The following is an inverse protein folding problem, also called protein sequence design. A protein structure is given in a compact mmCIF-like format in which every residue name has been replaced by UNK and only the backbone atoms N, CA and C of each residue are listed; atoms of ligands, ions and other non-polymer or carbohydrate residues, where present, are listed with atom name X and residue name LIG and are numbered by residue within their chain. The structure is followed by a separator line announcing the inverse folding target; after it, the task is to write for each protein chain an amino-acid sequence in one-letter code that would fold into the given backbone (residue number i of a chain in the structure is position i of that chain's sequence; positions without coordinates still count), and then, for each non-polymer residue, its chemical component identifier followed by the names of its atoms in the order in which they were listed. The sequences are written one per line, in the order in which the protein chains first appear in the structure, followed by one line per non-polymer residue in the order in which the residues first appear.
data_IF_828210376078
#
_entry.id   IF_828210376078
#
_cell.length_a   1.000
_cell.length_b   1.000
_cell.length_c   1.000
_cell.angle_alpha   90.00
_cell.angle_beta   90.00
_cell.angle_gamma   90.00
#
_symmetry.space_group_name_H-M   'P 1'
#
loop_
_entity.id
_entity.type
_entity.pdbx_description
1 polymer ?
#
# COMPACT_ATOMS: atom_id res chain seq x y z
N UNK A 1 -10.70 19.66 60.36
CA UNK A 1 -10.57 20.85 59.01
C UNK A 1 -9.84 20.06 58.67
N UNK A 2 -10.93 19.34 57.53
CA UNK A 2 -10.17 19.32 56.22
C UNK A 2 -10.28 20.14 55.16
N UNK A 3 -8.87 20.45 54.81
CA UNK A 3 -8.54 21.51 53.84
C UNK A 3 -8.73 21.05 52.38
N UNK A 4 -9.92 21.21 52.02
CA UNK A 4 -10.09 21.31 50.73
C UNK A 4 -8.62 22.19 49.60
N UNK A 5 -8.11 21.76 48.96
CA UNK A 5 -7.11 22.17 48.34
C UNK A 5 -7.47 22.82 47.40
N UNK A 6 -7.55 24.00 47.01
CA UNK A 6 -8.26 24.96 45.86
C UNK A 6 -7.26 25.14 44.75
N UNK A 7 -6.16 24.21 44.55
CA UNK A 7 -5.69 25.00 44.15
C UNK A 7 -5.24 23.25 43.03
N UNK A 8 -5.72 22.96 42.20
CA UNK A 8 -5.86 22.33 41.27
C UNK A 8 -6.55 23.03 40.07
N UNK A 9 -5.73 23.20 39.07
CA UNK A 9 -5.86 23.54 37.65
C UNK A 9 -7.53 23.19 37.05
N UNK A 10 -8.23 23.85 36.96
CA UNK A 10 -9.24 23.85 36.11
C UNK A 10 -8.95 22.95 34.81
N UNK A 11 -9.60 22.08 34.40
CA UNK A 11 -9.81 21.15 33.30
C UNK A 11 -9.94 22.11 32.02
N UNK A 12 -8.99 22.39 31.04
CA UNK A 12 -8.95 22.87 29.38
C UNK A 12 -8.73 21.64 28.45
N UNK A 13 -10.12 21.30 27.99
CA UNK A 13 -10.08 20.44 27.38
C UNK A 13 -9.81 20.43 26.01
N UNK A 14 -9.48 21.66 24.99
CA UNK A 14 -9.09 21.96 24.01
C UNK A 14 -7.89 23.21 23.81
N UNK A 15 -7.36 23.68 24.99
CA UNK A 15 -6.46 23.98 25.45
C UNK A 15 -6.09 25.82 24.85
N UNK A 16 -7.21 26.56 24.74
CA UNK A 16 -7.45 27.36 23.89
C UNK A 16 -7.29 28.39 25.48
N UNK A 17 -6.79 28.22 26.99
CA UNK A 17 -6.92 29.17 28.08
C UNK A 17 -8.18 29.48 28.74
N UNK A 18 -9.28 29.26 28.23
CA UNK A 18 -10.55 29.35 29.00
C UNK A 18 -10.60 27.46 29.28
N UNK A 19 -11.43 27.53 30.68
CA UNK A 19 -11.85 26.36 31.23
C UNK A 19 -12.69 25.61 30.93
N UNK A 20 -13.02 24.44 30.84
CA UNK A 20 -14.30 23.98 30.46
C UNK A 20 -15.68 24.31 31.27
N UNK A 21 -15.66 24.61 32.63
CA UNK A 21 -16.43 25.04 33.33
C UNK A 21 -16.89 26.12 32.84
N UNK A 22 -15.74 27.31 32.60
CA UNK A 22 -16.37 28.73 32.37
C UNK A 22 -16.87 28.75 30.89
N UNK A 23 -16.50 27.75 29.68
CA UNK A 23 -17.00 27.59 28.47
C UNK A 23 -18.74 27.20 28.45
N UNK A 24 -18.76 26.45 29.64
CA UNK A 24 -20.49 25.28 29.92
C UNK A 24 -21.51 26.69 30.19
N UNK A 25 -20.88 27.50 30.98
CA UNK A 25 -21.55 28.83 31.98
C UNK A 25 -21.38 29.60 31.19
N UNK A 26 -20.57 29.82 30.12
CA UNK A 26 -20.62 31.20 28.63
C UNK A 26 -21.80 30.51 27.87
N UNK A 27 -21.75 29.28 27.66
CA UNK A 27 -22.55 28.50 26.76
C UNK A 27 -21.48 28.48 24.77
N UNK A 28 -20.32 28.74 25.54
CA UNK A 28 -19.04 27.82 24.63
C UNK A 28 -18.62 26.55 24.51
N UNK A 29 -18.11 26.04 23.29
CA UNK A 29 -18.01 24.53 23.59
C UNK A 29 -16.71 24.34 23.84
N UNK A 30 -16.24 23.46 24.94
CA UNK A 30 -14.58 23.07 26.07
C UNK A 30 -14.11 22.35 24.82
N UNK A 31 -14.82 21.81 23.77
CA UNK A 31 -13.89 21.26 22.95
C UNK A 31 -13.22 21.90 21.82
N UNK A 32 -13.25 22.84 21.50
CA UNK A 32 -13.32 23.95 20.18
C UNK A 32 -12.31 25.26 20.60
N UNK A 33 -11.37 24.81 20.24
CA UNK A 33 -10.32 25.95 20.86
C UNK A 33 -10.58 27.24 19.93
N UNK A 34 -11.39 27.23 19.00
CA UNK A 34 -11.79 28.79 18.52
C UNK A 34 -13.03 29.23 18.94
N UNK A 35 -13.60 28.41 20.04
CA UNK A 35 -15.23 29.41 20.25
C UNK A 35 -14.62 29.51 21.43
N UNK A 36 -14.86 30.87 21.93
CA UNK A 36 -16.13 32.01 21.76
C UNK A 36 -15.10 32.94 20.57
N UNK A 37 -13.81 32.90 20.74
CA UNK A 37 -12.79 33.87 20.56
C UNK A 37 -12.55 34.02 18.53
N UNK A 38 -13.17 33.15 18.06
CA UNK A 38 -12.74 32.77 15.90
C UNK A 38 -14.06 31.56 15.68
N UNK A 39 -14.12 31.54 14.95
CA UNK A 39 -13.87 30.37 13.82
C UNK A 39 -13.31 29.53 13.32
N UNK A 40 -13.02 28.36 12.42
CA UNK A 40 -12.37 27.39 11.75
C UNK A 40 -12.71 27.41 10.53
N UNK A 41 -13.25 28.46 9.97
CA UNK A 41 -13.87 28.11 8.71
C UNK A 41 -13.33 27.05 7.42
N UNK A 42 -12.31 26.68 7.42
CA UNK A 42 -11.46 25.94 6.48
C UNK A 42 -11.01 24.33 7.11
N UNK A 43 -11.19 24.36 8.68
CA UNK A 43 -11.25 23.25 9.25
C UNK A 43 -9.94 22.85 9.80
N UNK A 44 -9.11 23.87 9.48
CA UNK A 44 -7.24 23.09 8.89
C UNK A 44 -6.47 23.41 10.33
N UNK A 45 -7.65 23.44 11.70
CA UNK A 45 -7.34 23.24 13.16
C UNK A 45 -6.54 24.58 13.70
N UNK A 46 -6.61 25.70 12.72
CA UNK A 46 -5.94 27.11 13.07
C UNK A 46 -7.10 28.23 13.00
N UNK A 47 -7.50 28.99 13.62
CA UNK A 47 -9.07 29.72 14.09
C UNK A 47 -8.47 31.34 12.74
N UNK A 48 -9.72 31.17 12.00
CA UNK A 48 -9.46 32.46 11.63
C UNK A 48 -9.01 33.36 11.89
N UNK A 49 -9.27 34.06 13.58
CA UNK A 49 -8.33 35.38 13.60
C UNK A 49 -6.60 34.63 13.90
N UNK A 50 -6.81 33.89 13.85
CA UNK A 50 -5.10 33.31 13.99
C UNK A 50 -3.91 33.79 12.94
N UNK A 51 -5.16 32.87 11.69
CA UNK A 51 -4.65 33.16 9.75
C UNK A 51 -4.51 34.47 9.68
N UNK A 52 -5.62 35.34 10.17
CA UNK A 52 -5.34 36.43 9.47
C UNK A 52 -4.54 37.69 10.78
N UNK A 53 -3.98 36.72 11.30
CA UNK A 53 -2.66 37.40 12.30
C UNK A 53 -1.34 37.12 11.68
N UNK A 54 -1.29 35.99 11.18
CA UNK A 54 -0.41 35.17 10.68
C UNK A 54 0.31 35.60 9.47
N UNK A 55 -1.10 35.88 8.74
CA UNK A 55 -0.66 36.30 7.29
C UNK A 55 -1.72 35.15 6.01
N UNK A 56 -2.14 34.60 6.71
CA UNK A 56 -2.12 32.95 6.07
C UNK A 56 -4.17 33.39 5.30
N UNK A 57 -4.66 32.61 5.04
CA UNK A 57 -5.62 32.68 4.46
C UNK A 57 -6.87 31.76 4.79
N UNK A 58 -7.74 32.26 5.73
CA UNK A 58 -8.71 31.40 6.25
C UNK A 58 -9.78 30.73 5.59
N UNK A 59 -9.50 30.72 4.35
CA UNK A 59 -10.30 29.75 3.44
C UNK A 59 -9.87 28.82 3.03
N UNK A 60 -8.08 28.88 3.22
CA UNK A 60 -7.39 28.01 2.53
C UNK A 60 -7.16 27.34 3.41
N UNK A 61 -7.17 25.78 3.76
CA UNK A 61 -6.23 24.71 4.43
C UNK A 61 -5.36 24.42 4.47
N UNK A 62 -4.80 24.80 3.05
CA UNK A 62 -3.42 24.80 2.73
C UNK A 62 -2.27 26.04 2.91
N UNK A 63 -2.94 26.64 3.70
CA UNK A 63 -2.39 27.82 4.04
C UNK A 63 -2.19 27.99 5.22
N UNK A 64 -1.27 28.20 5.97
CA UNK A 64 0.17 27.69 6.38
C UNK A 64 0.50 26.00 5.79
N UNK A 65 -0.52 25.07 5.63
CA UNK A 65 -0.16 23.77 5.78
C UNK A 65 0.02 23.25 4.87
N UNK A 66 0.88 22.23 5.23
CA UNK A 66 1.01 21.78 3.61
C UNK A 66 -0.62 20.83 3.39
N UNK A 67 -0.93 21.24 1.76
CA UNK A 67 -1.91 20.71 1.30
C UNK A 67 -1.24 18.69 0.72
N UNK A 68 -0.91 18.37 0.90
CA UNK A 68 -0.39 16.93 1.01
C UNK A 68 -1.47 16.30 1.52
N UNK A 69 -2.09 14.97 0.35
CA UNK A 69 -2.86 14.25 1.02
C UNK A 69 -2.04 12.80 1.42
N UNK A 70 -2.14 12.67 3.12
CA UNK A 70 -1.09 11.84 3.74
C UNK A 70 -1.94 10.38 4.36
N UNK A 71 -1.23 9.70 3.44
CA UNK A 71 -2.11 8.06 3.71
C UNK A 71 -1.74 7.45 4.41
N UNK A 72 -2.20 6.46 5.54
CA UNK A 72 -1.75 5.79 6.39
C UNK A 72 -2.17 4.13 5.82
N UNK A 73 -1.76 3.27 5.03
CA UNK A 73 -2.37 2.24 4.35
C UNK A 73 -1.39 1.08 5.09
N UNK A 74 -2.71 0.30 5.16
CA UNK A 74 -1.69 -1.26 5.28
C UNK A 74 -2.33 -2.33 4.53
N UNK A 75 -1.45 -2.90 3.96
CA UNK A 75 -1.43 -4.06 3.17
C UNK A 75 -1.06 -5.56 3.48
N UNK A 76 -1.12 -6.88 3.02
CA UNK A 76 0.07 -7.65 2.94
C UNK A 76 -0.31 -8.05 1.73
N UNK A 77 0.83 -9.01 1.58
CA UNK A 77 1.16 -9.79 1.10
C UNK A 77 1.40 -11.65 0.77
N UNK A 78 0.58 -12.15 -0.42
CA UNK A 78 0.57 -13.43 -0.19
C UNK A 78 1.82 -14.15 -0.41
N UNK A 79 1.84 -15.31 0.07
CA UNK A 79 2.94 -16.29 0.00
C UNK A 79 3.97 -16.05 0.74
N UNK A 80 4.25 -14.21 1.33
CA UNK A 80 4.63 -13.94 2.30
C UNK A 80 4.13 -14.32 3.49
N UNK A 81 3.12 -13.59 3.85
CA UNK A 81 2.46 -13.62 5.13
C UNK A 81 2.05 -14.91 5.64
N UNK A 82 2.39 -14.72 7.36
CA UNK A 82 2.63 -15.86 7.92
C UNK A 82 1.66 -15.88 9.05
N UNK A 83 0.15 -16.93 9.09
CA UNK A 83 -0.89 -16.57 9.40
C UNK A 83 -0.57 -16.64 11.27
N UNK A 84 0.85 -17.26 12.08
CA UNK A 84 0.53 -17.82 13.08
C UNK A 84 1.39 -16.76 13.63
N UNK A 85 2.43 -16.03 12.88
CA UNK A 85 2.95 -14.81 13.74
C UNK A 85 1.81 -13.41 13.65
N UNK A 86 1.50 -13.58 12.64
CA UNK A 86 0.07 -12.54 11.75
C UNK A 86 1.41 -10.97 11.01
N UNK A 87 2.66 -11.91 10.91
CA UNK A 87 3.74 -10.74 10.41
C UNK A 87 4.28 -11.75 8.71
N UNK A 88 4.34 -10.73 7.47
CA UNK A 88 5.30 -11.15 7.40
C UNK A 88 6.62 -11.66 7.56
N UNK A 89 6.84 -12.47 6.01
CA UNK A 89 8.43 -12.30 6.11
C UNK A 89 9.25 -11.79 5.75
N UNK A 90 10.62 -11.25 6.18
CA UNK A 90 11.57 -10.14 5.68
C UNK A 90 12.86 -11.08 4.73
N UNK A 91 12.69 -12.06 4.41
CA UNK A 91 13.44 -13.07 3.81
C UNK A 91 14.82 -11.66 3.07
N UNK A 92 13.89 -11.05 2.08
CA UNK A 92 14.93 -9.65 0.87
C UNK A 92 15.71 -8.87 1.61
N UNK A 93 15.11 -8.33 2.94
CA UNK A 93 16.12 -7.08 3.67
C UNK A 93 16.94 -8.15 4.51
N UNK A 94 16.58 -9.07 4.78
CA UNK A 94 17.61 -10.38 5.77
C UNK A 94 18.76 -10.86 4.73
N UNK A 95 18.54 -11.05 3.26
CA UNK A 95 19.78 -11.28 2.65
C UNK A 95 20.41 -9.80 1.89
N UNK A 96 19.82 -8.60 2.22
CA UNK A 96 20.49 -7.62 1.98
C UNK A 96 20.29 -6.98 0.15
N UNK A 97 19.58 -7.76 -0.19
CA UNK A 97 18.69 -7.48 -1.57
C UNK A 97 17.77 -7.03 -1.65
N UNK A 98 17.37 -6.06 -1.18
CA UNK A 98 16.32 -4.72 -1.09
C UNK A 98 16.72 -3.92 -2.06
N UNK A 99 16.31 -3.60 -3.56
CA UNK A 99 17.60 -2.04 -3.63
C UNK A 99 16.85 -1.02 -2.99
N UNK A 100 17.63 0.22 -3.22
CA UNK A 100 17.66 1.74 -2.17
C UNK A 100 16.72 2.13 -3.27
N UNK A 101 17.31 2.26 -4.58
CA UNK A 101 16.30 3.03 -5.33
C UNK A 101 14.59 2.30 -5.45
N UNK A 102 13.76 2.68 -6.03
CA UNK A 102 12.63 2.05 -5.97
C UNK A 102 12.77 1.38 -7.45
N UNK A 103 12.32 0.12 -7.59
CA UNK A 103 12.11 -0.44 -8.80
C UNK A 103 10.85 -0.12 -9.86
N UNK A 104 10.05 0.70 -9.50
CA UNK A 104 8.46 0.80 -10.56
C UNK A 104 9.50 1.67 -11.70
N UNK A 105 10.00 2.47 -11.99
CA UNK A 105 10.81 2.93 -12.77
C UNK A 105 11.47 2.20 -14.18
N UNK A 106 11.58 0.87 -13.34
CA UNK A 106 12.32 -0.21 -14.41
C UNK A 106 11.17 -1.18 -14.97
N UNK A 107 10.16 -1.10 -14.50
CA UNK A 107 9.17 -1.80 -14.94
C UNK A 107 7.79 -1.39 -16.04
N UNK A 108 7.85 -1.53 -17.24
CA UNK A 108 7.06 -0.62 -17.47
C UNK A 108 5.32 -0.69 -17.92
N UNK A 109 4.72 -1.92 -16.55
CA UNK A 109 3.49 -1.68 -16.44
C UNK A 109 3.17 -0.43 -15.86
N UNK A 110 4.50 0.16 -14.77
CA UNK A 110 3.49 1.06 -14.02
C UNK A 110 3.75 2.09 -14.38
N UNK A 111 4.49 2.81 -15.59
CA UNK A 111 4.97 3.59 -16.23
C UNK A 111 4.93 4.95 -15.48
N UNK A 112 5.98 4.94 -14.57
CA UNK A 112 6.37 5.54 -13.22
C UNK A 112 8.25 5.99 -13.39
N UNK A 113 7.80 7.36 -13.52
CA UNK A 113 9.06 8.38 -13.71
C UNK A 113 9.60 8.87 -12.66
N UNK A 114 8.86 7.88 -10.92
CA UNK A 114 9.65 8.38 -9.80
C UNK A 114 11.04 8.09 -9.40
N UNK A 115 11.63 8.50 -8.71
CA UNK A 115 13.45 8.64 -7.94
C UNK A 115 13.33 7.96 -7.05
N UNK A 116 12.49 8.03 -6.16
CA UNK A 116 12.79 7.62 -4.83
C UNK A 116 13.78 6.95 -3.93
N UNK A 117 15.00 7.14 -3.53
CA UNK A 117 15.90 6.61 -3.15
C UNK A 117 15.64 6.26 -0.94
N UNK A 118 16.14 5.79 -0.99
CA UNK A 118 16.02 5.24 0.96
C UNK A 118 17.41 4.76 1.04
N UNK A 119 17.15 5.47 2.57
CA UNK A 119 18.67 5.51 3.68
C UNK A 119 18.76 3.86 3.60
N UNK A 120 20.26 3.50 3.33
CA UNK A 120 19.83 1.74 3.96
C UNK A 120 20.26 1.97 5.42
N UNK A 121 19.93 2.58 5.75
CA UNK A 121 19.99 2.07 7.65
C UNK A 121 18.70 2.05 7.95
N UNK A 122 17.38 2.34 6.78
CA UNK A 122 16.25 1.64 7.24
C UNK A 122 15.74 0.52 7.37
N UNK A 123 16.87 -0.44 6.32
CA UNK A 123 17.10 -1.89 6.31
C UNK A 123 17.51 -2.56 7.91
N UNK A 124 17.96 -1.85 8.85
CA UNK A 124 18.64 -2.53 9.84
C UNK A 124 17.48 -2.56 10.86
N UNK A 125 16.14 -1.78 10.76
CA UNK A 125 15.22 -2.23 11.61
C UNK A 125 14.80 -4.01 11.25
N UNK A 126 14.29 -4.23 12.51
CA UNK A 126 14.10 -5.27 12.85
C UNK A 126 12.41 -5.76 13.67
N UNK A 127 12.02 -7.03 13.45
CA UNK A 127 10.60 -7.21 14.14
C UNK A 127 9.80 -6.88 13.35
N UNK A 128 8.53 -5.98 13.90
CA UNK A 128 6.88 -5.69 13.10
C UNK A 128 7.26 -4.93 12.30
N UNK A 129 8.53 -3.94 12.56
CA UNK A 129 8.78 -3.09 11.66
C UNK A 129 9.64 -2.97 10.62
N UNK A 130 10.45 -4.17 10.12
CA UNK A 130 11.04 -4.83 9.44
C UNK A 130 10.94 -4.33 8.00
N UNK A 131 11.47 -3.26 7.65
CA UNK A 131 11.10 -4.16 5.54
C UNK A 131 10.87 -4.66 4.85
N UNK A 132 9.51 -5.45 4.68
CA UNK A 132 9.87 -6.33 3.81
C UNK A 132 10.06 -6.06 2.53
N UNK A 133 9.61 -5.07 1.68
CA UNK A 133 9.77 -4.25 0.08
C UNK A 133 9.45 -2.91 -0.16
N UNK A 134 9.45 -2.56 -1.25
CA UNK A 134 9.02 -1.32 -2.12
C UNK A 134 7.62 -1.76 -2.49
N UNK A 135 6.40 -1.09 -2.07
CA UNK A 135 5.02 -0.71 -2.76
C UNK A 135 4.93 0.38 -3.52
N UNK A 136 4.07 0.29 -4.15
CA UNK A 136 3.68 1.42 -4.99
C UNK A 136 2.32 1.51 -5.14
N UNK A 137 1.99 3.36 -4.94
CA UNK A 137 0.96 3.69 -4.35
C UNK A 137 -0.05 4.72 -5.68
N UNK A 138 -1.88 4.82 -5.83
CA UNK A 138 -1.71 5.59 -6.58
C UNK A 138 -3.08 6.38 -6.17
N UNK A 139 -3.27 7.39 -6.31
CA UNK A 139 -4.27 8.30 -5.82
C UNK A 139 -4.80 8.52 -7.54
N UNK A 140 -5.96 7.65 -7.68
CA UNK A 140 -6.89 8.19 -8.89
C UNK A 140 -7.96 9.01 -8.51
N UNK A 141 -8.38 9.61 -9.78
CA UNK A 141 -9.84 10.48 -9.59
C UNK A 141 -11.43 9.86 -9.06
N UNK A 142 -11.52 10.95 -8.59
CA UNK A 142 -13.00 10.34 -8.01
C UNK A 142 -14.17 9.59 -8.61
N UNK A 143 -14.19 10.93 -9.74
CA UNK A 143 -15.26 10.56 -11.03
C UNK A 143 -14.82 10.15 -11.65
N UNK A 144 -13.83 9.25 -12.74
CA UNK A 144 -13.03 7.90 -13.12
C UNK A 144 -11.67 7.05 -12.82
N UNK A 145 -12.21 5.86 -12.14
CA UNK A 145 -11.02 5.72 -11.01
C UNK A 145 -10.36 5.30 -12.06
N UNK A 146 -10.29 5.23 -14.00
CA UNK A 146 -9.02 4.48 -14.45
C UNK A 146 -7.83 5.78 -14.37
N UNK A 147 -8.15 7.40 -14.41
CA UNK A 147 -7.27 8.74 -14.48
C UNK A 147 -6.44 8.37 -13.22
N UNK A 148 -5.40 8.28 -13.05
CA UNK A 148 -4.44 8.10 -12.18
C UNK A 148 -3.58 10.32 -11.91
N UNK A 149 -3.62 10.61 -10.42
CA UNK A 149 -3.58 11.82 -10.99
C UNK A 149 -2.28 12.01 -9.82
N UNK A 150 -1.98 11.24 -9.03
CA UNK A 150 -0.64 10.95 -8.44
C UNK A 150 -0.33 9.41 -7.83
N UNK A 151 1.09 9.41 -8.16
CA UNK A 151 1.93 8.15 -7.53
C UNK A 151 2.85 8.17 -6.67
N UNK A 152 3.17 7.11 -6.15
CA UNK A 152 4.23 7.59 -5.17
C UNK A 152 4.48 5.69 -5.19
N UNK A 153 6.45 5.43 -4.99
CA UNK A 153 6.58 4.71 -3.84
C UNK A 153 6.75 4.64 -2.88
N UNK A 154 6.61 3.72 -2.04
CA UNK A 154 6.73 3.41 -0.34
C UNK A 154 7.39 2.23 0.03
N UNK A 155 7.38 1.72 1.51
CA UNK A 155 7.96 1.04 1.90
C UNK A 155 6.74 -0.04 2.85
N UNK A 156 7.09 -1.24 2.25
CA UNK A 156 6.16 -2.12 3.65
C UNK A 156 6.56 -2.92 4.43
N UNK A 157 6.47 -2.54 5.72
CA UNK A 157 6.70 -3.50 6.95
C UNK A 157 5.82 -5.06 7.42
N UNK A 158 6.86 -5.45 8.53
CA UNK A 158 6.00 -6.67 8.16
C UNK A 158 4.90 -7.01 8.89
N UNK A 159 4.38 -6.04 9.46
CA UNK A 159 2.88 -6.12 10.40
C UNK A 159 2.09 -5.35 9.14
N UNK A 160 2.63 -4.94 7.84
CA UNK A 160 1.39 -4.79 6.69
C UNK A 160 1.42 -3.22 6.71
N UNK A 161 1.95 -2.09 7.57
CA UNK A 161 2.23 -0.96 7.43
C UNK A 161 2.67 -0.55 6.20
N UNK A 162 2.78 0.60 5.48
CA UNK A 162 3.03 0.91 4.39
C UNK A 162 3.66 2.62 4.46
N UNK A 163 4.97 2.87 4.69
CA UNK A 163 5.70 3.72 4.97
C UNK A 163 5.94 4.61 4.53
N UNK A 164 6.60 5.85 4.32
CA UNK A 164 7.76 6.50 3.46
C UNK A 164 8.99 6.25 3.87
N UNK A 165 9.88 7.13 2.92
CA UNK A 165 11.27 6.49 3.17
C UNK A 165 12.09 6.85 4.31
N UNK A 166 11.67 6.93 5.59
CA UNK A 166 12.01 6.94 6.60
C UNK A 166 11.77 5.82 7.32
N UNK A 167 11.17 4.93 6.71
CA UNK A 167 10.16 3.70 7.25
C UNK A 167 9.57 3.64 8.64
N UNK A 168 8.82 5.11 8.71
CA UNK A 168 7.81 5.22 9.74
C UNK A 168 7.00 6.23 9.99
N UNK A 169 6.94 7.12 8.96
CA UNK A 169 6.19 8.27 8.70
C UNK A 169 4.66 7.54 7.96
N UNK A 170 3.76 7.69 7.93
CA UNK A 170 2.75 8.07 6.76
C UNK A 170 3.07 8.22 5.22
N UNK A 171 2.74 7.46 4.41
CA UNK A 171 2.76 7.73 2.83
C UNK A 171 2.97 9.10 2.51
N UNK A 172 2.90 10.30 2.08
CA UNK A 172 2.55 11.56 2.02
C UNK A 172 2.61 11.49 0.41
N UNK A 173 1.90 12.62 -0.28
CA UNK A 173 1.37 12.62 -1.95
C UNK A 173 2.19 14.72 -1.78
N UNK A 174 2.70 14.68 -2.32
CA UNK A 174 2.77 16.24 -2.31
C UNK A 174 2.94 16.73 -3.54
N UNK A 175 1.81 17.60 -3.19
CA UNK A 175 1.20 18.19 -3.75
C UNK A 175 -0.57 18.22 -4.68
N UNK A 176 -0.70 16.46 -3.61
CA UNK A 176 -2.52 15.90 -3.95
C UNK A 176 -2.84 16.60 -2.55
N UNK A 177 -3.95 17.90 -3.26
CA UNK A 177 -4.73 18.66 -2.15
C UNK A 177 -5.40 17.55 -1.31
N UNK A 178 -6.14 18.27 -0.05
CA UNK A 178 -7.31 17.88 0.31
C UNK A 178 -8.32 17.40 -0.78
N UNK A 179 -9.01 16.34 -1.04
CA UNK A 179 -9.83 15.88 -1.83
C UNK A 179 -10.31 14.45 -1.54
N UNK A 180 -11.23 14.23 -1.95
CA UNK A 180 -11.68 12.56 -2.33
C UNK A 180 -10.81 11.88 -3.52
N UNK A 181 -9.94 10.38 -3.59
CA UNK A 181 -9.68 10.31 -4.55
C UNK A 181 -10.21 8.24 -4.35
N UNK A 182 -9.70 7.62 -5.33
CA UNK A 182 -9.69 6.11 -5.47
C UNK A 182 -8.26 5.75 -4.90
N UNK A 183 -7.59 4.89 -4.20
CA UNK A 183 -6.87 4.64 -3.89
C UNK A 183 -6.67 2.76 -4.02
N UNK A 184 -5.06 3.12 -5.00
CA UNK A 184 -4.70 1.56 -5.05
C UNK A 184 -3.19 1.48 -4.43
N UNK A 185 -2.92 0.22 -4.05
CA UNK A 185 -1.82 -0.50 -3.56
C UNK A 185 -1.51 -1.62 -4.36
N UNK A 186 0.17 -1.22 -4.83
CA UNK A 186 0.39 -2.53 -6.01
C UNK A 186 2.36 -2.75 -5.29
N UNK A 187 2.30 -4.08 -6.08
CA UNK A 187 3.48 -4.80 -5.47
C UNK A 187 4.37 -5.43 -7.09
N UNK A 188 5.22 -5.66 -7.06
CA UNK A 188 5.79 -6.06 -8.25
C UNK A 188 5.50 -6.75 -8.81
N UNK A 189 5.39 -8.24 -7.91
CA UNK A 189 4.79 -9.52 -8.00
C UNK A 189 3.45 -10.25 -7.67
N UNK A 190 2.41 -9.35 -7.30
CA UNK A 190 1.31 -9.21 -7.11
C UNK A 190 0.61 -8.80 -7.59
N UNK A 191 -0.91 -9.09 -8.12
CA UNK A 191 -1.98 -8.42 -8.39
C UNK A 191 -2.52 -7.33 -7.04
N UNK A 192 -2.63 -5.77 -7.35
CA UNK A 192 -2.96 -4.83 -6.55
C UNK A 192 -4.33 -4.97 -6.45
N UNK A 193 -5.03 -4.14 -5.76
CA UNK A 193 -6.16 -3.62 -4.94
C UNK A 193 -6.19 -2.02 -5.04
N UNK A 194 -7.60 -1.98 -5.30
CA UNK A 194 -7.59 -0.12 -5.41
C UNK A 194 -9.09 -0.32 -4.61
N UNK A 195 -9.13 0.74 -3.63
CA UNK A 195 -10.71 0.98 -2.79
C UNK A 195 -12.10 0.80 -3.47
N UNK A 196 -12.99 0.73 -3.48
CA UNK A 196 -14.65 0.45 -4.10
C UNK A 196 -15.30 1.67 -4.54
N UNK A 197 -14.40 2.72 -3.96
CA UNK A 197 -15.23 4.22 -3.18
C UNK A 197 -14.15 4.99 -2.85
N UNK A 198 -14.09 6.62 -3.75
CA UNK A 198 -12.99 7.22 -3.15
C UNK A 198 -12.92 7.73 -1.90
N UNK A 199 -12.01 8.01 -1.09
CA UNK A 199 -11.58 8.31 0.30
C UNK A 199 -11.41 9.46 0.16
N UNK A 200 -11.93 10.44 1.71
CA UNK A 200 -11.63 11.79 1.63
C UNK A 200 -10.88 11.88 2.60
N UNK A 201 -9.64 12.67 1.63
CA UNK A 201 -8.30 13.57 2.57
C UNK A 201 -8.58 14.97 3.22
N UNK A 202 -8.23 15.05 4.75
CA UNK A 202 -8.19 15.96 5.21
C UNK A 202 -6.73 16.49 6.02
N UNK A 203 -6.83 16.58 6.94
CA UNK A 203 -5.62 17.41 7.44
C UNK A 203 -4.70 16.23 8.23
N UNK A 204 -5.28 15.24 8.91
CA UNK A 204 -5.21 14.08 9.50
C UNK A 204 -4.75 12.85 8.57
N UNK A 205 -3.73 12.33 9.19
CA UNK A 205 -3.37 10.91 8.12
C UNK A 205 -4.69 10.21 7.58
N UNK A 206 -5.04 9.94 6.40
CA UNK A 206 -6.05 8.93 6.64
C UNK A 206 -5.83 7.35 6.03
N UNK A 207 -6.74 6.83 7.26
CA UNK A 207 -5.98 5.03 7.28
C UNK A 207 -6.97 4.15 6.13
N UNK A 208 -6.51 3.41 5.33
CA UNK A 208 -6.37 2.63 4.85
C UNK A 208 -6.28 1.54 5.12
N UNK A 209 -7.13 0.49 5.58
CA UNK A 209 -6.69 -0.82 5.97
C UNK A 209 -7.12 -1.96 4.54
N UNK A 210 -6.23 -2.48 3.91
CA UNK A 210 -6.87 -3.37 2.84
C UNK A 210 -6.40 -4.98 2.88
N UNK A 211 -6.15 -4.67 4.72
CA UNK A 211 -5.75 -6.18 5.48
C UNK A 211 -7.72 -6.85 5.70
N UNK A 212 -8.68 -5.58 6.31
CA UNK A 212 -9.34 -5.37 6.57
C UNK A 212 -10.58 -5.93 5.36
N UNK A 213 -11.68 -6.84 6.43
CA UNK A 213 -12.63 -7.03 4.87
C UNK A 213 -13.52 -5.74 4.86
N UNK A 214 -14.00 -4.90 5.81
CA UNK A 214 -14.39 -3.74 5.45
C UNK A 214 -13.96 -2.68 4.58
N UNK A 215 -12.86 -2.90 4.47
CA UNK A 215 -12.45 -1.80 3.06
C UNK A 215 -13.00 -2.52 2.21
N UNK A 216 -14.18 -1.86 1.21
CA UNK A 216 -14.24 -2.76 -0.33
C UNK A 216 -13.28 -2.38 -1.65
N UNK A 217 -13.56 -3.38 -2.13
CA UNK A 217 -12.40 -3.29 -3.05
C UNK A 217 -13.10 -2.88 -4.36
N UNK A 218 -12.55 -2.42 -5.24
CA UNK A 218 -13.03 -2.70 -6.53
C UNK A 218 -13.23 -3.53 -7.38
N UNK A 219 -14.44 -3.18 -7.99
CA UNK A 219 -14.23 -4.59 -9.20
C UNK A 219 -14.35 -4.28 -10.54
N UNK A 220 -14.19 -4.93 -11.78
CA UNK A 220 -13.92 -4.50 -12.62
C UNK A 220 -15.37 -5.03 -13.34
N UNK A 221 -15.85 -3.76 -14.44
CA UNK A 221 -17.36 -3.86 -14.92
C UNK A 221 -16.81 -4.98 -16.25
N UNK A 222 -17.83 -6.06 -16.35
CA UNK A 222 -17.74 -7.32 -17.89
C UNK A 222 -17.04 -8.36 -17.01
N UNK A 223 -17.03 -9.44 -18.26
CA UNK A 223 -15.98 -10.54 -18.19
C UNK A 223 -14.96 -10.83 -16.93
N UNK A 224 -14.19 -9.61 -17.03
CA UNK A 224 -12.95 -9.81 -16.35
C UNK A 224 -13.37 -9.27 -14.36
N UNK A 225 -14.76 -8.84 -14.70
CA UNK A 225 -14.79 -8.62 -12.75
C UNK A 225 -14.86 -9.60 -11.78
N UNK A 226 -14.13 -9.62 -11.05
CA UNK A 226 -14.29 -10.28 -9.71
C UNK A 226 -14.52 -9.66 -8.34
N UNK A 227 -15.38 -10.02 -7.59
CA UNK A 227 -15.35 -9.92 -6.43
C UNK A 227 -14.09 -9.92 -5.17
N UNK A 228 -13.15 -11.15 -6.13
CA UNK A 228 -12.01 -11.17 -4.91
C UNK A 228 -10.59 -10.81 -5.44
N UNK A 229 -10.76 -9.59 -5.11
CA UNK A 229 -9.31 -8.58 -5.68
C UNK A 229 -8.59 -8.79 -4.98
N UNK A 230 -8.75 -9.76 -3.43
CA UNK A 230 -7.29 -9.69 -2.56
C UNK A 230 -8.23 -11.64 -2.19
N UNK A 231 -6.72 -12.32 -1.79
CA UNK A 231 -7.18 -13.74 -1.35
C UNK A 231 -7.44 -13.80 0.38
N UNK A 232 -8.41 -13.98 0.40
CA UNK A 232 -9.23 -13.99 1.45
C UNK A 232 -8.41 -15.17 2.46
N UNK A 233 -7.42 -14.91 3.89
CA UNK A 233 -6.94 -15.94 4.59
C UNK A 233 -7.63 -16.40 5.68
N UNK A 234 -7.53 -17.80 6.20
CA UNK A 234 -7.96 -18.06 7.42
C UNK A 234 -8.07 -17.08 8.89
N UNK A 235 -7.20 -16.35 8.89
CA UNK A 235 -7.41 -15.73 10.28
C UNK A 235 -8.35 -14.42 9.97
N UNK A 236 -9.13 -14.02 9.10
CA UNK A 236 -9.66 -12.87 8.38
C UNK A 236 -9.34 -11.85 7.48
N UNK A 237 -7.67 -11.86 7.22
CA UNK A 237 -7.63 -11.14 6.52
C UNK A 237 -7.40 -10.84 5.26
N UNK A 238 -6.99 -10.12 4.57
CA UNK A 238 -7.11 -10.22 2.84
C UNK A 238 -5.53 -10.24 2.73
N UNK A 239 -5.03 -10.75 1.77
CA UNK A 239 -3.62 -10.48 0.81
C UNK A 239 -3.75 -10.48 -0.50
N UNK A 240 -2.84 -9.54 -1.02
CA UNK A 240 -2.48 -9.84 -2.04
C UNK A 240 -2.31 -10.64 -2.91
N UNK A 241 -2.84 -10.88 -4.20
CA UNK A 241 -2.85 -12.67 -5.00
C UNK A 241 -0.95 -12.57 -5.15
N UNK A 242 -0.46 -13.08 -4.44
CA UNK A 242 0.96 -13.67 -5.09
C UNK A 242 1.18 -14.40 -6.60
N UNK A 243 2.30 -14.03 -7.81
CA UNK A 243 2.27 -14.58 -8.91
C UNK A 243 2.18 -13.96 -9.78
N UNK A 244 1.91 -12.51 -9.72
CA UNK A 244 1.81 -11.81 -11.29
C UNK A 244 3.71 -11.89 -11.44
N UNK A 245 4.20 -12.71 -11.79
CA UNK A 245 5.46 -12.62 -12.36
C UNK A 245 6.31 -12.25 -13.77
N UNK A 246 5.08 -11.61 -14.80
CA UNK A 246 5.13 -11.44 -16.06
C UNK A 246 4.82 -9.76 -16.47
N UNK A 247 6.49 -9.50 -16.54
CA UNK A 247 6.50 -8.31 -17.02
C UNK A 247 6.83 -7.50 -18.59
N UNK A 248 6.66 -8.70 -19.48
CA UNK A 248 7.39 -8.56 -20.80
C UNK A 248 6.34 -7.92 -21.38
N UNK A 249 6.65 -6.19 -22.09
CA UNK A 249 5.95 -5.47 -23.59
C UNK A 249 6.15 -5.94 -24.66
N UNK A 250 6.88 -7.09 -24.97
CA UNK A 250 7.38 -7.17 -26.20
C UNK A 250 6.87 -8.61 -26.79
N UNK A 251 6.01 -9.41 -26.03
CA UNK A 251 5.60 -10.40 -26.49
C UNK A 251 4.10 -10.04 -28.00
N UNK A 252 3.71 -10.68 -28.82
CA UNK A 252 2.38 -10.36 -29.53
C UNK A 252 1.28 -10.27 -28.65
N UNK A 253 1.37 -10.55 -27.50
CA UNK A 253 0.27 -10.11 -26.14
C UNK A 253 1.43 -9.72 -25.30
N UNK A 254 1.03 -8.25 -24.86
CA UNK A 254 1.54 -7.59 -24.26
C UNK A 254 1.36 -8.06 -22.62
N UNK A 255 2.28 -8.59 -22.03
CA UNK A 255 1.82 -9.15 -20.61
C UNK A 255 1.89 -7.59 -19.56
N UNK A 256 0.75 -7.16 -19.48
CA UNK A 256 0.40 -5.90 -18.52
C UNK A 256 0.57 -6.17 -16.81
N UNK A 257 1.06 -7.06 -16.82
CA UNK A 257 1.54 -6.90 -15.25
C UNK A 257 0.10 -6.97 -14.54
N UNK A 258 -1.30 -7.56 -15.05
CA UNK A 258 -2.47 -7.45 -14.08
C UNK A 258 -3.28 -8.83 -14.33
N UNK A 259 -3.06 -9.32 -14.13
CA UNK A 259 -3.54 -10.80 -14.33
C UNK A 259 -2.30 -11.86 -13.87
N UNK A 260 -2.84 -13.21 -13.99
CA UNK A 260 -2.42 -14.28 -13.28
C UNK A 260 -2.89 -15.23 -14.39
N UNK A 261 -1.90 -16.54 -14.79
CA UNK A 261 -2.32 -17.28 -15.23
C UNK A 261 -1.33 -18.84 -15.51
N UNK A 262 -1.66 -19.50 -15.22
CA UNK A 262 -0.90 -20.49 -14.74
C UNK A 262 -0.49 -21.61 -16.28
N UNK A 263 -1.72 -22.08 -17.10
CA UNK A 263 -1.19 -22.69 -18.44
C UNK A 263 -1.74 -21.58 -19.35
N UNK A 264 -1.50 -21.67 -20.84
CA UNK A 264 -1.74 -20.91 -21.75
C UNK A 264 -0.54 -20.38 -22.30
N UNK A 265 -0.72 -19.68 -23.21
CA UNK A 265 0.10 -18.06 -24.13
C UNK A 265 0.58 -17.32 -22.77
N UNK A 266 2.03 -17.06 -22.67
CA UNK A 266 1.95 -15.74 -21.54
C UNK A 266 1.84 -16.12 -20.25
N UNK A 267 1.78 -17.32 -19.88
CA UNK A 267 1.85 -17.85 -18.42
C UNK A 267 3.07 -17.57 -17.27
N UNK A 268 2.65 -17.32 -15.73
CA UNK A 268 3.59 -16.67 -15.04
C UNK A 268 4.79 -17.41 -15.00
N UNK A 269 4.55 -19.31 -15.22
CA UNK A 269 6.00 -20.25 -14.85
C UNK A 269 6.84 -19.88 -15.92
N UNK A 270 6.51 -19.40 -17.08
CA UNK A 270 7.62 -19.24 -18.00
C UNK A 270 8.46 -18.16 -17.51
N UNK A 271 8.40 -17.32 -17.02
CA UNK A 271 9.28 -16.10 -16.33
C UNK A 271 10.64 -16.34 -15.65
N UNK A 272 10.23 -17.26 -14.44
CA UNK A 272 10.84 -18.41 -13.95
C UNK A 272 11.65 -19.59 -14.72
N UNK A 273 10.95 -19.92 -15.60
CA UNK A 273 11.47 -21.02 -16.51
C UNK A 273 12.59 -20.45 -17.11
N UNK A 274 12.42 -19.17 -17.89
CA UNK A 274 13.41 -18.15 -19.00
C UNK A 274 14.60 -17.76 -17.74
N UNK A 275 14.17 -17.09 -16.37
CA UNK A 275 15.42 -16.60 -15.85
C UNK A 275 16.38 -17.70 -15.29
N UNK A 276 15.63 -18.70 -15.09
CA UNK A 276 16.73 -20.28 -14.20
C UNK A 276 17.13 -20.81 -15.60
N UNK A 277 16.93 -20.86 -16.56
CA UNK A 277 17.53 -21.28 -17.56
C UNK A 277 18.71 -20.57 -18.61
N UNK A 278 18.16 -19.71 -18.50
CA UNK A 278 19.32 -18.26 -19.11
C UNK A 278 19.81 -17.79 -18.20
N UNK A 279 20.08 -18.29 -16.90
CA UNK A 279 21.29 -17.52 -16.39
C UNK A 279 22.33 -17.91 -16.77
N UNK A 280 23.26 -16.91 -16.42
CA UNK A 280 25.14 -17.33 -17.01
C UNK A 280 25.44 -18.11 -15.58
N UNK A 281 24.79 -18.51 -14.68
CA UNK A 281 25.78 -19.82 -14.19
C UNK A 281 25.08 -20.96 -13.98
N UNK A 282 23.91 -21.32 -15.11
CA UNK A 282 23.41 -22.60 -15.08
C UNK A 282 23.87 -22.99 -16.99
N UNK A 283 25.26 -23.17 -16.57
CA UNK A 283 26.06 -24.06 -17.65
C UNK A 283 25.15 -24.88 -18.76
N UNK A 284 24.65 -25.80 -17.86
CA UNK A 284 24.48 -27.37 -18.18
C UNK A 284 22.86 -27.10 -18.55
N UNK A 285 22.41 -25.72 -18.20
CA UNK A 285 20.54 -25.50 -18.43
C UNK A 285 19.78 -26.71 -17.60
N UNK A 286 20.18 -27.12 -16.69
CA UNK A 286 19.52 -27.77 -15.69
C UNK A 286 18.25 -27.05 -14.93
N UNK A 287 17.31 -27.52 -15.15
CA UNK A 287 15.39 -27.04 -14.89
C UNK A 287 15.70 -26.97 -12.76
N UNK A 288 16.41 -27.79 -12.80
CA UNK A 288 16.79 -27.48 -10.97
C UNK A 288 17.50 -26.42 -10.54
N UNK A 289 17.94 -25.92 -11.51
CA UNK A 289 19.09 -24.68 -10.95
C UNK A 289 18.57 -23.66 -9.67
N UNK A 290 18.82 -23.21 -9.33
CA UNK A 290 18.58 -22.22 -8.20
C UNK A 290 19.08 -21.00 -8.55
N UNK A 291 18.33 -19.82 -9.08
CA UNK A 291 19.08 -18.43 -9.16
C UNK A 291 19.09 -17.56 -7.66
N UNK A 292 20.23 -17.76 -6.71
CA UNK A 292 20.08 -17.08 -5.46
C UNK A 292 21.45 -16.01 -4.93
N UNK A 293 21.60 -15.05 -4.34
CA UNK A 293 20.48 -14.45 -4.26
C UNK A 293 19.87 -13.73 -5.17
N UNK A 294 18.58 -13.44 -5.05
CA UNK A 294 18.35 -12.13 -6.36
C UNK A 294 16.85 -11.96 -5.51
N UNK A 295 16.76 -10.32 -6.45
CA UNK A 295 15.26 -9.67 -6.10
C UNK A 295 14.93 -9.55 -7.87
N UNK A 296 14.12 -10.20 -7.54
CA UNK A 296 13.19 -10.43 -9.45
C UNK A 296 11.74 -10.58 -8.71
N UNK A 297 11.14 -10.48 -10.36
CA UNK A 297 9.49 -10.27 -10.24
C UNK A 297 9.11 -11.84 -10.22
N UNK A 298 10.04 -12.93 -10.80
CA UNK A 298 9.71 -14.16 -11.00
C UNK A 298 9.99 -14.79 -9.46
N UNK A 299 10.33 -14.50 -8.14
CA UNK A 299 10.69 -14.50 -6.86
C UNK A 299 9.14 -14.49 -6.29
N UNK A 300 8.10 -15.16 -6.80
CA UNK A 300 6.55 -15.19 -6.19
C UNK A 300 6.16 -15.11 -5.05
N UNK A 301 7.26 -16.09 -4.46
CA UNK A 301 6.85 -16.29 -2.64
C UNK A 301 8.31 -15.16 -1.82
N UNK A 302 9.11 -14.41 -2.59
CA UNK A 302 9.52 -13.68 -1.90
C UNK A 302 11.04 -13.99 -0.84
N UNK A 303 11.62 -15.51 -1.30
CA UNK A 303 12.65 -16.03 -0.74
C UNK A 303 13.88 -15.78 -0.87
N UNK A 304 14.05 -14.54 -1.88
CA UNK A 304 15.37 -13.96 -2.43
C UNK A 304 15.74 -15.45 -3.60
N UNK A 305 15.12 -16.16 -4.00
CA UNK A 305 15.33 -17.26 -5.02
C UNK A 305 14.88 -17.56 -5.76
N UNK A 306 14.84 -18.08 -7.03
CA UNK A 306 13.91 -18.23 -7.89
C UNK A 306 14.04 -19.75 -8.33
N UNK A 307 13.51 -20.28 -8.29
CA UNK A 307 12.86 -22.08 -8.85
C UNK A 307 12.51 -22.39 -9.74
N UNK A 308 12.49 -23.03 -10.54
CA UNK A 308 11.23 -23.19 -11.72
C UNK A 308 11.03 -24.95 -11.31
N UNK A 309 11.96 -25.98 -10.94
CA UNK A 309 11.20 -26.95 -10.28
C UNK A 309 12.01 -27.16 -9.39
N UNK A 310 11.14 -28.00 -8.51
CA UNK A 310 12.24 -28.92 -7.04
C UNK A 310 10.73 -28.31 -6.01
N UNK A 311 11.46 -28.01 -5.01
CA UNK A 311 10.29 -27.88 -3.84
C UNK A 311 10.40 -26.48 -3.57
N UNK A 312 8.97 -25.86 -3.24
CA UNK A 312 8.72 -24.40 -3.02
C UNK A 312 9.61 -23.77 -4.59
N UNK A 313 9.07 -24.35 -5.59
CA UNK A 313 9.19 -23.71 -7.09
C UNK A 313 7.88 -22.16 -6.96
N UNK A 314 8.73 -21.41 -7.47
CA UNK A 314 7.96 -20.06 -8.02
C UNK A 314 6.87 -20.23 -8.97
N UNK A 315 7.08 -21.49 -9.47
CA UNK A 315 5.76 -21.89 -10.95
C UNK A 315 4.54 -22.29 -10.06
N UNK A 316 4.85 -23.32 -8.45
CA UNK A 316 3.68 -23.42 -7.61
C UNK A 316 2.82 -22.17 -7.46
N UNK A 317 3.15 -21.11 -7.08
CA UNK A 317 2.31 -20.08 -6.50
C UNK A 317 1.40 -19.60 -7.75
N UNK A 318 1.77 -19.62 -8.72
CA UNK A 318 0.77 -19.06 -10.36
C UNK A 318 -0.52 -20.49 -10.09
N UNK A 319 0.00 -21.31 -9.40
CA UNK A 319 -0.44 -22.65 -9.89
C UNK A 319 -1.93 -22.51 -8.83
N UNK A 320 -1.26 -22.50 -7.56
CA UNK A 320 -2.28 -22.11 -6.27
C UNK A 320 -3.53 -21.59 -6.63
N UNK A 321 -2.47 -20.50 -6.67
CA UNK A 321 -3.30 -19.01 -7.27
C UNK A 321 -4.79 -18.90 -8.10
N UNK A 322 -4.55 -19.75 -9.22
CA UNK A 322 -5.58 -19.95 -9.99
C UNK A 322 -6.09 -20.98 -9.69
N UNK A 323 -5.61 -22.03 -9.35
CA UNK A 323 -6.24 -23.80 -9.13
C UNK A 323 -7.36 -23.60 -8.19
N UNK A 324 -6.83 -22.39 -6.65
CA UNK A 324 -7.60 -22.32 -5.82
C UNK A 324 -8.86 -20.77 -5.53
N UNK A 325 -8.64 -20.10 -6.80
CA UNK A 325 -9.14 -18.88 -6.99
C UNK A 325 -10.70 -19.29 -6.86
N UNK A 326 -11.46 -18.46 -6.26
CA UNK A 326 -12.55 -18.91 -5.58
C UNK A 326 -13.99 -18.77 -6.97
N UNK A 327 -13.21 -17.95 -7.74
CA UNK A 327 -14.02 -17.17 -9.46
C UNK A 327 -13.74 -18.74 -10.26
N UNK A 328 -12.64 -20.32 -10.05
CA UNK A 328 -12.39 -20.99 -10.88
C UNK A 328 -13.22 -22.13 -10.53
N UNK A 329 -14.71 -22.08 -10.16
CA UNK A 329 -15.42 -23.29 -9.70
C UNK A 329 -15.14 -24.65 -10.83
N UNK A 330 -15.02 -24.65 -11.51
CA UNK A 330 -14.43 -25.19 -12.83
C UNK A 330 -12.69 -26.17 -12.57
N UNK A 331 -11.95 -25.47 -12.00
CA UNK A 331 -10.57 -25.88 -11.34
C UNK A 331 -9.78 -25.89 -12.74
N UNK A 332 -10.17 -24.75 -13.87
CA UNK A 332 -9.45 -24.77 -14.97
C UNK A 332 -7.99 -24.22 -14.90
N UNK A 333 -7.08 -25.35 -15.75
CA UNK A 333 -5.29 -24.60 -15.04
C UNK A 333 -5.55 -23.62 -16.04
N UNK A 334 -5.79 -23.14 -17.49
CA UNK A 334 -6.29 -21.88 -17.99
C UNK A 334 -6.84 -20.69 -17.37
N UNK A 335 -7.94 -20.71 -16.22
CA UNK A 335 -8.26 -19.85 -16.13
C UNK A 335 -7.39 -18.52 -15.92
N UNK A 336 -7.67 -17.52 -16.14
CA UNK A 336 -7.22 -15.84 -15.83
C UNK A 336 -7.82 -15.46 -14.37
N UNK A 337 -6.62 -14.94 -13.26
CA UNK A 337 -6.98 -14.28 -12.61
C UNK A 337 -6.80 -12.55 -12.80
N UNK A 338 -7.92 -11.83 -13.00
CA UNK A 338 -7.53 -9.99 -13.11
C UNK A 338 -7.38 -9.31 -12.01
N UNK A 339 -6.60 -8.36 -12.54
CA UNK A 339 -6.09 -7.65 -11.61
C UNK A 339 -7.45 -6.47 -11.45
N UNK A 340 -8.07 -6.02 -10.22
CA UNK A 340 -9.46 -5.25 -9.84
C UNK A 340 -9.35 -3.68 -10.48
N UNK A 341 -8.33 -3.38 -10.80
CA UNK A 341 -8.13 -1.76 -10.90
C UNK A 341 -8.23 -1.37 -12.70
N UNK A 342 -8.78 -0.21 -12.34
CA UNK A 342 -9.10 -0.14 -14.31
C UNK A 342 -7.96 0.82 -14.95
N UNK A 343 -8.13 0.84 -16.41
CA UNK A 343 -6.74 1.12 -16.85
C UNK A 343 -6.88 1.89 -17.43
#
# INVERSE_FOLDING_TARGET
VSTFSLDQPLPISDGDGICDVQEIINGTDPNDACDPLSTDTDLDGICDAQEIVDGTDPNDPCDPNSCDAVLSARMILGGVYDESSGLMRDDLRSMGIIPVDQPYNSLADFNYMGTETVDPTVFNVTGADAIVDWVFVELRDQTDPAVILFQRAGLLQRDGDVVDLDGVSPLAFAGAGKASYYISVKHRNHLGVMTDVPVTFGINPVPVDFTSTATGNYQLTGPTGSAFAQEERPDGKRALWAGNMSAQPSAPDPHTGDRIIYQGPAAEPEEAYFEVLLNGGNVDFLPLFVVEPVYSRSDANMDGRVIYQGSNSDSDVPFFTVFLFPGNTGFSPIFTVYEQIPK
#
